data_IF_965509779535
#
_entry.id   IF_965509779535
#
_cell.length_a   1.000
_cell.length_b   1.000
_cell.length_c   1.000
_cell.angle_alpha   90.00
_cell.angle_beta   90.00
_cell.angle_gamma   90.00
#
_symmetry.space_group_name_H-M   'P 1'
#
loop_
_entity.id
_entity.type
_entity.pdbx_description
1 polymer ?
#
# COMPACT_ATOMS: atom_id res chain seq x y z
N UNK A 1 10.83 -3.96 0.86
CA UNK A 1 8.72 -3.65 1.23
C UNK A 1 9.21 -1.76 0.61
N UNK A 2 8.43 -0.99 0.27
CA UNK A 2 8.43 0.67 -0.38
C UNK A 2 7.79 1.21 0.81
N UNK A 3 8.64 2.30 0.53
CA UNK A 3 8.19 3.50 1.18
C UNK A 3 7.23 4.22 0.45
N UNK A 4 6.11 4.43 0.94
CA UNK A 4 5.14 5.21 0.08
C UNK A 4 4.15 6.22 0.88
N UNK A 5 3.64 7.15 -0.11
CA UNK A 5 2.42 7.66 0.66
C UNK A 5 1.55 7.55 -0.31
N UNK A 6 0.22 7.78 0.84
CA UNK A 6 -1.10 7.95 -0.24
C UNK A 6 -1.70 8.68 -0.71
N UNK A 7 -1.79 8.80 -1.69
CA UNK A 7 -2.32 10.08 -2.65
C UNK A 7 -3.97 9.95 -2.65
N UNK A 8 -4.37 8.85 -3.03
CA UNK A 8 -5.99 8.70 -2.98
C UNK A 8 -6.54 7.34 -2.76
N UNK A 9 -7.56 7.02 -3.22
CA UNK A 9 -8.08 5.50 -3.22
C UNK A 9 -8.70 5.34 -5.15
N UNK A 10 -8.55 4.06 -5.15
CA UNK A 10 -9.44 3.63 -6.48
C UNK A 10 -10.61 2.79 -6.64
N UNK A 11 -11.17 2.53 -6.72
CA UNK A 11 -13.06 2.39 -6.96
C UNK A 11 -13.04 1.39 -8.09
N UNK A 12 -13.53 0.14 -7.99
CA UNK A 12 -13.85 -0.68 -8.93
C UNK A 12 -15.04 -1.56 -8.82
N UNK A 13 -16.15 -1.38 -9.79
CA UNK A 13 -17.47 -2.17 -9.24
C UNK A 13 -17.43 -3.61 -9.75
N UNK A 14 -16.76 -3.72 -10.81
CA UNK A 14 -16.54 -5.10 -11.69
C UNK A 14 -15.20 -5.37 -10.98
N UNK A 15 -14.73 -6.66 -10.38
CA UNK A 15 -13.31 -7.08 -9.97
C UNK A 15 -13.80 -8.49 -9.44
N UNK A 16 -12.27 -9.35 -9.24
CA UNK A 16 -12.07 -10.70 -8.96
C UNK A 16 -13.31 -10.64 -7.23
N UNK A 17 -14.08 -11.51 -7.15
CA UNK A 17 -14.95 -11.74 -6.20
C UNK A 17 -14.00 -11.44 -4.93
N UNK A 18 -12.90 -12.28 -4.64
CA UNK A 18 -11.97 -11.91 -3.57
C UNK A 18 -11.35 -10.78 -3.20
N UNK A 19 -11.55 -9.47 -3.81
CA UNK A 19 -11.18 -8.18 -3.75
C UNK A 19 -12.30 -7.22 -3.33
N UNK A 20 -13.37 -7.93 -3.38
CA UNK A 20 -14.38 -7.23 -2.56
C UNK A 20 -14.53 -7.58 -0.91
N UNK A 21 -15.34 -5.83 -0.80
CA UNK A 21 -14.71 -5.72 0.48
C UNK A 21 -13.14 -4.91 0.94
N UNK A 22 -12.65 -5.48 -0.01
CA UNK A 22 -11.08 -4.40 0.00
C UNK A 22 -11.12 -3.30 -0.16
N UNK A 23 -10.12 -2.41 0.31
CA UNK A 23 -9.54 -0.67 0.39
C UNK A 23 -8.51 -0.61 -0.67
N UNK A 24 -8.49 -0.42 -1.48
CA UNK A 24 -8.00 0.12 -2.36
C UNK A 24 -7.40 1.48 -2.67
N UNK A 25 -5.99 1.67 -2.45
CA UNK A 25 -5.27 2.52 -1.99
C UNK A 25 -4.60 3.00 -3.30
N UNK A 26 -4.08 4.32 -3.82
CA UNK A 26 -3.11 5.27 -4.72
C UNK A 26 -2.21 5.49 -3.86
N UNK A 27 -0.81 4.33 -3.88
CA UNK A 27 0.11 5.23 -3.26
C UNK A 27 1.10 5.64 -4.40
N UNK A 28 1.89 6.46 -3.91
CA UNK A 28 3.52 6.90 -4.57
C UNK A 28 4.67 6.53 -3.83
N UNK A 29 5.54 5.82 -3.92
CA UNK A 29 6.98 5.27 -3.22
C UNK A 29 7.47 7.18 -3.04
N UNK A 30 8.04 7.09 -1.96
CA UNK A 30 8.79 8.37 -1.48
C UNK A 30 10.17 7.69 -0.44
N UNK A 31 11.31 8.71 -1.15
CA UNK A 31 12.42 8.81 -0.71
C UNK A 31 12.21 8.90 1.32
N UNK A 32 12.94 8.52 2.34
CA UNK A 32 13.07 8.83 3.03
C UNK A 32 12.86 10.04 4.11
N UNK A 33 13.19 11.33 2.87
CA UNK A 33 12.94 12.69 3.06
C UNK A 33 11.42 13.50 2.14
N UNK A 34 10.69 12.20 2.15
CA UNK A 34 8.69 11.95 1.62
C UNK A 34 9.34 12.82 0.24
N UNK A 35 10.80 12.75 -0.41
CA UNK A 35 10.45 13.29 -1.72
C UNK A 35 10.19 11.76 -3.04
N UNK A 36 9.19 12.36 -3.88
CA UNK A 36 8.53 11.23 -4.67
C UNK A 36 9.76 10.50 -4.97
N UNK A 37 10.07 8.95 -5.36
CA UNK A 37 11.04 7.99 -5.55
C UNK A 37 10.25 7.25 -6.58
N UNK A 38 9.50 7.41 -7.23
CA UNK A 38 9.02 6.08 -8.58
C UNK A 38 7.47 6.64 -9.21
N UNK A 39 6.91 5.15 -9.40
CA UNK A 39 5.40 5.66 -10.17
C UNK A 39 4.56 5.07 -9.32
N UNK A 40 3.77 5.49 -9.64
CA UNK A 40 2.18 5.09 -8.56
C UNK A 40 1.60 3.45 -8.42
N UNK A 41 1.57 3.10 -7.59
CA UNK A 41 0.96 1.57 -7.50
C UNK A 41 -0.19 1.80 -6.63
N UNK A 42 -1.59 1.17 -6.99
CA UNK A 42 -2.27 0.22 -6.39
C UNK A 42 -2.11 -0.65 -5.68
N UNK A 43 -2.28 -0.70 -3.82
CA UNK A 43 -2.02 -1.10 -2.89
C UNK A 43 -3.16 -1.24 -2.37
N UNK A 44 -4.04 -2.89 -1.84
CA UNK A 44 -4.61 -3.25 -0.86
C UNK A 44 -4.04 -2.38 0.24
N UNK A 45 -5.53 -2.08 1.14
CA UNK A 45 -5.33 -1.75 2.44
C UNK A 45 -5.76 -2.37 3.42
N UNK A 46 -4.46 -3.12 4.39
CA UNK A 46 -5.05 -3.77 5.37
C UNK A 46 -4.71 -3.23 6.74
N UNK A 47 -4.51 -2.19 7.27
CA UNK A 47 -3.84 -1.50 8.11
C UNK A 47 -5.01 -0.26 8.58
N UNK A 48 -6.25 -0.18 7.41
CA UNK A 48 -6.97 1.32 7.76
C UNK A 48 -5.90 2.43 7.44
N UNK A 49 -5.38 2.51 6.57
CA UNK A 49 -4.49 3.63 5.91
C UNK A 49 -5.12 5.17 5.46
N UNK A 50 -5.17 6.28 5.84
CA UNK A 50 -5.79 7.50 5.09
C UNK A 50 -5.16 7.89 4.12
N UNK A 51 -5.74 8.97 3.35
CA UNK A 51 -4.51 9.80 2.53
C UNK A 51 -3.81 10.56 2.97
N UNK A 52 -2.55 10.68 2.93
CA UNK A 52 -1.61 12.06 2.90
C UNK A 52 -1.29 11.13 4.05
N UNK A 53 -1.09 9.79 4.51
CA UNK A 53 -0.16 8.92 5.39
C UNK A 53 1.04 8.35 4.72
N UNK A 54 1.95 8.24 5.40
CA UNK A 54 3.06 7.75 4.84
C UNK A 54 2.90 5.92 5.45
N UNK A 55 3.37 5.21 4.33
CA UNK A 55 3.15 3.20 4.84
C UNK A 55 4.10 2.99 4.14
N UNK A 56 4.46 1.38 4.91
CA UNK A 56 4.92 0.55 4.30
C UNK A 56 4.45 -0.19 3.16
N UNK A 57 4.70 -0.65 1.93
CA UNK A 57 4.18 -1.79 0.46
C UNK A 57 5.13 -3.00 1.01
N UNK A 58 4.22 -4.47 1.14
CA UNK A 58 5.27 -5.61 0.60
C UNK A 58 4.63 -5.36 -1.14
N UNK A 59 5.20 -6.21 -1.75
CA UNK A 59 5.04 -6.47 -3.17
C UNK A 59 5.55 -7.89 -3.52
N UNK A 60 4.75 -8.22 -4.74
CA UNK A 60 4.53 -9.38 -5.14
C UNK A 60 3.82 -10.45 -4.55
N UNK A 61 4.72 -11.92 -4.26
CA UNK A 61 4.12 -12.71 -3.74
C UNK A 61 3.93 -13.08 -2.12
N UNK A 62 4.82 -12.13 -1.80
CA UNK A 62 4.59 -11.38 -0.04
C UNK A 62 3.04 -10.51 0.10
N UNK A 63 3.19 -9.79 -0.81
CA UNK A 63 1.93 -9.07 -0.18
C UNK A 63 0.15 -9.92 0.00
N UNK A 64 0.43 -11.44 -0.43
CA UNK A 64 -0.25 -12.54 -0.07
C UNK A 64 -0.58 -12.94 1.44
N UNK A 65 0.91 -12.52 1.50
CA UNK A 65 0.75 -13.17 3.16
C UNK A 65 0.53 -12.24 3.95
N UNK A 66 -0.02 -10.87 3.46
CA UNK A 66 -1.46 -9.73 4.51
C UNK A 66 -2.00 -10.38 4.96
N UNK A 67 -2.93 -9.65 6.00
CA UNK A 67 -4.11 -10.46 6.70
C UNK A 67 -4.73 -10.58 5.47
N UNK A 68 -5.72 -11.63 5.58
CA UNK A 68 -6.96 -11.36 4.61
C UNK A 68 -6.40 -11.83 3.30
N UNK A 69 -5.04 -12.10 2.68
CA UNK A 69 -4.86 -11.83 1.30
C UNK A 69 -4.53 -12.93 1.00
N UNK A 70 -4.38 -14.33 1.73
CA UNK A 70 -3.64 -15.39 1.18
C UNK A 70 -4.60 -15.87 -0.69
N UNK A 71 -5.27 -15.98 -0.41
CA UNK A 71 -6.13 -16.30 -2.21
C UNK A 71 -6.33 -15.16 -2.94
N UNK A 72 -6.19 -13.81 -2.09
CA UNK A 72 -6.53 -12.56 -3.46
C UNK A 72 -5.49 -12.15 -4.12
N UNK A 73 -5.78 -11.78 -5.28
CA UNK A 73 -4.71 -11.81 -6.82
C UNK A 73 -4.42 -10.74 -6.15
N UNK A 74 -3.56 -9.93 -5.63
CA UNK A 74 -2.91 -8.67 -5.00
C UNK A 74 -1.19 -8.92 -5.11
N UNK A 75 -0.88 -8.08 -5.37
CA UNK A 75 0.49 -7.95 -6.00
C UNK A 75 1.48 -7.23 -4.98
N UNK A 76 0.55 -6.07 -4.02
CA UNK A 76 0.88 -4.85 -3.31
C UNK A 76 -0.52 -4.49 -2.49
N UNK A 77 0.36 -4.78 -0.84
CA UNK A 77 -0.09 -4.41 0.43
C UNK A 77 0.07 -3.54 1.05
N UNK A 78 -0.47 -2.47 1.54
CA UNK A 78 0.33 -1.78 2.77
C UNK A 78 -0.24 -2.95 4.13
N UNK A 79 0.85 -2.36 4.71
CA UNK A 79 1.39 -3.77 5.80
C UNK A 79 2.23 -2.95 7.42
N UNK A 80 2.24 -1.30 7.35
CA UNK A 80 1.96 -0.34 8.61
C UNK A 80 1.90 0.78 7.86
N UNK A 81 1.23 1.56 8.74
CA UNK A 81 1.59 3.16 8.77
C UNK A 81 3.17 3.65 9.35
N UNK A 82 3.66 4.52 8.56
CA UNK A 82 5.36 5.20 9.58
C UNK A 82 4.62 6.04 10.37
N UNK A 83 5.09 5.68 11.17
CA UNK A 83 5.37 6.73 12.79
C UNK A 83 6.44 8.01 12.60
N UNK A 84 7.59 7.22 12.08
CA UNK A 84 8.61 7.87 12.44
C UNK A 84 9.82 7.53 11.53
N UNK A 85 10.72 8.21 10.84
CA UNK A 85 12.00 7.71 9.93
C UNK A 85 13.22 8.68 10.32
N UNK A 86 14.07 7.98 11.19
CA UNK A 86 15.39 8.17 11.48
C UNK A 86 16.10 8.01 10.43
N UNK A 87 17.36 9.04 9.80
CA UNK A 87 18.25 8.88 8.91
C UNK A 87 19.46 8.98 9.40
N UNK A 88 20.36 8.35 9.58
CA UNK A 88 21.83 9.02 10.41
C UNK A 88 23.21 8.70 9.51
N UNK A 89 23.81 10.14 8.79
CA UNK A 89 24.40 10.48 7.95
C UNK A 89 25.71 9.42 8.36
#
# INVERSE_FOLDING_TARGET
MILAKVVGTVVATRKDERLVSNKLLLARPVDPKGKVDGSYLVAVDTVDAGVGETVLIVSGSSARMASGMKDCPVDAAIVGIIDAIEVKD
#
